data_IF_298355771354
#
_entry.id   IF_298355771354
#
_cell.length_a   1.000
_cell.length_b   1.000
_cell.length_c   1.000
_cell.angle_alpha   90.00
_cell.angle_beta   90.00
_cell.angle_gamma   90.00
#
_symmetry.space_group_name_H-M   'P 1'
#
loop_
_entity.id
_entity.type
_entity.pdbx_description
1 polymer ?
#
# COMPACT_ATOMS: atom_id res chain seq x y z
N UNK A 1 55.21 -1.23 -30.98
CA UNK A 1 54.56 -2.40 -29.74
C UNK A 1 53.74 -1.42 -28.76
N UNK A 2 52.52 -0.87 -29.41
CA UNK A 2 51.64 0.02 -28.49
C UNK A 2 51.15 -0.23 -26.95
N UNK A 3 51.70 0.08 -26.04
CA UNK A 3 51.04 -0.18 -24.73
C UNK A 3 49.81 0.15 -24.76
N UNK A 4 48.42 -0.28 -25.36
CA UNK A 4 47.36 -0.10 -25.13
C UNK A 4 47.09 0.33 -23.24
N UNK A 5 47.48 1.56 -22.96
CA UNK A 5 47.32 1.82 -21.42
C UNK A 5 45.31 2.10 -21.25
N UNK A 6 44.97 1.47 -20.59
CA UNK A 6 43.79 0.81 -20.03
C UNK A 6 43.04 2.24 -19.28
N UNK A 7 41.86 2.70 -19.80
CA UNK A 7 41.60 4.26 -19.20
C UNK A 7 41.16 4.25 -17.59
N UNK A 8 41.86 4.55 -16.87
CA UNK A 8 41.64 4.24 -15.43
C UNK A 8 40.10 5.14 -15.25
N UNK A 9 39.01 3.95 -14.65
CA UNK A 9 37.87 4.35 -14.39
C UNK A 9 38.47 5.31 -12.60
N UNK A 10 38.07 6.87 -13.29
CA UNK A 10 37.97 7.88 -12.00
C UNK A 10 36.31 7.67 -11.33
N UNK A 11 37.06 7.02 -9.98
CA UNK A 11 35.61 6.63 -8.99
C UNK A 11 36.01 8.18 -8.25
N UNK A 12 34.82 9.11 -8.65
CA UNK A 12 34.73 10.05 -8.05
C UNK A 12 34.21 9.60 -6.64
N UNK A 13 34.79 10.07 -5.44
CA UNK A 13 34.82 9.61 -4.33
C UNK A 13 34.73 10.54 -3.24
N UNK A 14 33.66 11.67 -3.48
CA UNK A 14 32.67 12.47 -3.07
C UNK A 14 31.58 12.49 -3.02
N UNK A 15 31.08 11.24 -2.08
CA UNK A 15 29.31 11.89 -1.45
C UNK A 15 29.24 10.45 -0.39
N UNK A 16 30.01 10.95 1.32
CA UNK A 16 30.42 10.28 1.99
C UNK A 16 29.36 10.26 2.79
N UNK A 17 28.19 11.22 2.76
CA UNK A 17 27.17 11.33 3.77
C UNK A 17 25.03 10.84 3.28
N UNK A 18 25.41 9.94 2.16
CA UNK A 18 24.18 9.38 1.65
C UNK A 18 24.61 7.83 1.81
N UNK A 19 23.48 7.39 2.88
CA UNK A 19 22.89 6.35 3.54
C UNK A 19 23.08 5.58 2.18
N UNK A 20 23.84 4.28 1.88
CA UNK A 20 24.47 3.54 0.81
C UNK A 20 22.79 2.89 0.28
N UNK A 21 22.00 3.44 -0.54
CA UNK A 21 20.97 2.72 -1.19
C UNK A 21 21.73 1.81 -2.06
N UNK A 22 21.13 0.43 -1.79
CA UNK A 22 22.05 -0.85 -2.56
C UNK A 22 22.08 -0.18 -3.95
N UNK A 23 22.85 -0.71 -4.69
CA UNK A 23 23.15 -0.46 -6.15
C UNK A 23 21.81 -1.18 -6.85
N UNK A 24 21.37 -2.47 -6.08
CA UNK A 24 20.23 -3.26 -6.62
C UNK A 24 18.52 -2.16 -5.88
N UNK A 25 18.73 -1.27 -5.36
CA UNK A 25 17.38 -0.25 -5.41
C UNK A 25 17.32 0.48 -6.34
N UNK A 26 19.04 1.30 -6.36
CA UNK A 26 19.18 2.14 -7.77
C UNK A 26 18.81 2.32 -8.77
N UNK A 27 19.03 0.34 -9.32
CA UNK A 27 18.49 0.26 -10.18
C UNK A 27 17.31 -0.16 -10.77
N UNK A 28 16.78 -0.76 -9.37
CA UNK A 28 15.28 -1.04 -9.81
C UNK A 28 14.39 0.58 -10.15
N UNK A 29 14.61 1.41 -9.38
CA UNK A 29 13.79 2.82 -9.12
C UNK A 29 14.33 3.28 -10.66
N UNK A 30 15.38 2.88 -11.62
CA UNK A 30 15.66 3.42 -12.99
C UNK A 30 15.12 3.25 -14.14
N UNK A 31 14.96 1.74 -13.60
CA UNK A 31 14.37 1.14 -14.84
C UNK A 31 12.77 0.25 -14.80
N UNK A 32 12.33 0.21 -13.86
CA UNK A 32 11.10 -0.59 -13.50
C UNK A 32 10.29 0.66 -12.77
N UNK A 33 8.98 0.86 -13.44
CA UNK A 33 7.64 1.24 -13.16
C UNK A 33 6.62 0.73 -12.28
N UNK A 34 5.52 1.71 -12.19
CA UNK A 34 4.54 0.70 -11.31
C UNK A 34 3.54 0.03 -12.00
N UNK A 35 3.92 0.16 -13.56
CA UNK A 35 3.02 -0.70 -14.64
C UNK A 35 3.67 -1.61 -14.90
N UNK A 36 4.91 -2.24 -14.65
CA UNK A 36 5.61 -3.15 -14.87
C UNK A 36 5.83 -4.25 -13.55
N UNK A 37 5.21 -3.35 -12.38
CA UNK A 37 4.74 -4.60 -11.19
C UNK A 37 3.48 -4.60 -11.13
N UNK A 38 2.02 -3.84 -12.02
CA UNK A 38 1.01 -3.89 -11.94
C UNK A 38 0.68 -4.86 -13.00
N UNK A 39 1.00 -5.21 -13.75
CA UNK A 39 1.49 -5.99 -14.93
C UNK A 39 1.75 -7.40 -14.62
N UNK A 40 2.72 -8.01 -13.49
CA UNK A 40 3.03 -8.78 -13.01
C UNK A 40 2.02 -9.08 -11.76
N UNK A 41 1.77 -10.42 -12.08
CA UNK A 41 0.57 -11.59 -10.88
C UNK A 41 1.48 -11.07 -9.14
N UNK A 42 2.57 -12.01 -9.22
CA UNK A 42 2.81 -11.74 -7.84
C UNK A 42 3.05 -10.46 -7.25
N UNK A 43 3.84 -9.65 -7.94
CA UNK A 43 3.95 -8.05 -7.71
C UNK A 43 2.70 -7.36 -7.43
N UNK A 44 1.70 -7.46 -8.44
CA UNK A 44 0.43 -7.25 -8.17
C UNK A 44 -0.25 -7.65 -6.75
N UNK A 45 -0.25 -8.81 -6.82
CA UNK A 45 -0.97 -9.48 -5.00
C UNK A 45 -0.53 -9.07 -4.21
N UNK A 46 0.91 -8.83 -4.20
CA UNK A 46 1.70 -8.11 -2.78
C UNK A 46 0.94 -6.79 -2.67
N UNK A 47 1.13 -5.95 -3.76
CA UNK A 47 -0.05 -4.51 -3.56
C UNK A 47 -1.08 -4.42 -3.29
N UNK A 48 -1.44 -5.36 -3.70
CA UNK A 48 -2.79 -5.52 -3.29
C UNK A 48 -3.36 -5.65 -1.93
N UNK A 49 -2.59 -6.93 -1.63
CA UNK A 49 -2.52 -7.14 -0.01
C UNK A 49 -2.33 -6.15 0.91
N UNK A 50 -1.21 -5.79 0.73
CA UNK A 50 -0.62 -4.57 1.59
C UNK A 50 -1.68 -3.14 1.43
N UNK A 51 -2.11 -2.93 0.37
CA UNK A 51 -3.02 -2.17 0.75
C UNK A 51 -4.26 -2.23 1.61
N UNK A 52 -4.59 -3.34 0.94
CA UNK A 52 -5.94 -4.15 2.30
C UNK A 52 -5.83 -3.97 3.39
N UNK A 53 -4.31 -4.68 4.27
CA UNK A 53 -3.93 -4.06 5.25
C UNK A 53 -4.17 -2.78 6.02
N UNK A 54 -3.53 -2.07 5.01
CA UNK A 54 -3.07 -0.60 5.26
C UNK A 54 -4.50 -0.19 5.58
N UNK A 55 -5.50 -0.20 4.92
CA UNK A 55 -7.05 0.29 4.46
C UNK A 55 -7.68 -0.61 6.28
N UNK A 56 -7.60 -1.84 6.56
CA UNK A 56 -8.61 -2.76 7.71
C UNK A 56 -7.51 -1.96 8.69
N UNK A 57 -6.22 -1.98 9.07
CA UNK A 57 -5.48 -1.10 10.09
C UNK A 57 -6.23 0.47 10.58
N UNK A 58 -6.24 1.27 9.42
CA UNK A 58 -6.61 2.68 9.22
C UNK A 58 -8.22 3.05 9.60
N UNK A 59 -8.70 2.17 8.38
CA UNK A 59 -10.40 2.39 7.97
C UNK A 59 -11.04 1.82 8.72
N UNK A 60 -10.83 0.43 8.65
CA UNK A 60 -11.41 -0.79 8.84
C UNK A 60 -12.47 -0.48 10.00
N UNK A 61 -11.47 -0.43 11.31
CA UNK A 61 -11.81 0.22 12.67
C UNK A 61 -12.25 1.49 13.10
N UNK A 62 -12.62 2.20 12.28
CA UNK A 62 -13.02 3.70 12.27
C UNK A 62 -14.12 3.67 11.87
N UNK A 63 -14.79 2.73 10.66
CA UNK A 63 -15.71 2.00 9.62
C UNK A 63 -16.77 1.62 10.73
N UNK A 64 -15.99 0.55 11.28
CA UNK A 64 -16.40 -0.43 12.85
C UNK A 64 -17.14 0.29 13.21
N UNK A 65 -16.60 0.98 14.07
CA UNK A 65 -16.68 2.36 15.35
C UNK A 65 -17.95 2.70 14.66
N UNK A 66 -17.87 3.65 13.52
CA UNK A 66 -19.19 4.52 13.21
C UNK A 66 -20.32 3.74 13.16
N UNK A 67 -20.39 3.09 12.36
CA UNK A 67 -21.70 1.66 11.98
C UNK A 67 -22.03 1.55 13.34
N UNK A 68 -21.30 1.05 14.71
CA UNK A 68 -21.58 0.45 15.85
C UNK A 68 -22.61 2.07 16.39
N UNK A 69 -22.05 2.89 16.58
CA UNK A 69 -21.90 3.97 17.04
C UNK A 69 -23.75 4.51 16.54
N UNK A 70 -24.03 4.59 15.04
CA UNK A 70 -24.83 4.79 14.48
C UNK A 70 -26.10 3.96 14.69
N UNK A 71 -25.63 2.61 14.72
CA UNK A 71 -26.90 1.58 14.82
C UNK A 71 -27.16 1.90 16.58
N UNK A 72 -26.30 1.81 17.38
CA UNK A 72 -26.53 2.16 18.60
C UNK A 72 -27.57 3.43 19.21
N UNK A 73 -27.38 4.50 18.71
CA UNK A 73 -27.98 5.41 18.39
C UNK A 73 -29.41 5.52 17.82
N UNK A 74 -29.68 4.79 16.88
CA UNK A 74 -30.40 4.29 16.32
C UNK A 74 -31.84 3.33 16.93
N UNK A 75 -31.34 3.02 17.39
CA UNK A 75 -32.11 1.25 18.01
C UNK A 75 -33.22 1.43 19.26
N UNK A 76 -32.77 3.07 19.77
CA UNK A 76 -33.91 4.02 20.36
C UNK A 76 -35.18 4.60 19.91
N UNK A 77 -35.09 4.42 18.77
CA UNK A 77 -36.57 5.34 17.32
C UNK A 77 -37.05 3.97 16.92
N UNK A 78 -38.19 4.05 16.88
CA UNK A 78 -39.34 3.29 16.34
C UNK A 78 -38.91 3.14 14.97
N UNK A 79 -38.78 1.68 14.83
CA UNK A 79 -38.57 0.70 13.31
C UNK A 79 -37.75 1.51 12.01
N UNK A 80 -36.69 1.33 12.21
CA UNK A 80 -35.57 2.00 11.27
C UNK A 80 -34.51 1.01 10.40
N UNK A 81 -33.60 1.19 9.69
CA UNK A 81 -33.42 0.20 8.72
C UNK A 81 -32.03 -0.32 9.66
N UNK A 82 -31.48 -0.36 10.68
CA UNK A 82 -31.25 -0.79 12.09
C UNK A 82 -31.68 -2.00 12.81
N UNK A 83 -33.23 -1.82 12.66
CA UNK A 83 -34.14 -2.83 13.53
C UNK A 83 -33.83 -4.05 12.88
N UNK A 84 -32.97 -4.84 12.17
CA UNK A 84 -33.40 -5.81 11.71
C UNK A 84 -31.59 -6.39 11.71
N UNK A 85 -30.75 -5.92 12.37
CA UNK A 85 -29.49 -5.95 12.38
C UNK A 85 -29.16 -6.12 14.09
N UNK A 86 -29.72 -7.14 14.88
CA UNK A 86 -29.56 -7.22 16.19
C UNK A 86 -28.07 -7.35 16.65
N UNK A 87 -27.01 -7.87 16.06
CA UNK A 87 -25.81 -7.95 15.88
C UNK A 87 -24.92 -7.66 15.45
N UNK A 88 -25.15 -6.61 14.34
CA UNK A 88 -23.64 -5.68 14.34
C UNK A 88 -23.20 -6.33 12.61
N UNK A 89 -23.85 -7.71 12.35
CA UNK A 89 -23.12 -8.19 10.97
C UNK A 89 -23.07 -7.27 9.70
N UNK A 90 -23.86 -6.23 9.78
CA UNK A 90 -23.49 -5.85 8.50
C UNK A 90 -22.72 -4.45 8.19
N UNK A 91 -21.76 -4.60 9.38
CA UNK A 91 -20.73 -3.14 9.86
C UNK A 91 -19.46 -3.88 8.64
N UNK A 92 -19.30 -5.05 8.26
CA UNK A 92 -18.57 -5.83 7.32
C UNK A 92 -18.91 -4.82 6.24
N UNK A 93 -20.21 -5.24 5.12
CA UNK A 93 -20.59 -4.70 4.22
C UNK A 93 -20.74 -3.47 3.65
N UNK A 94 -20.03 -2.42 4.84
CA UNK A 94 -20.03 -0.68 5.07
C UNK A 94 -18.47 -0.63 4.96
N UNK A 95 -17.54 -1.04 5.22
CA UNK A 95 -16.32 -1.33 5.35
C UNK A 95 -16.04 -1.84 3.62
N UNK A 96 -16.39 -2.90 2.79
CA UNK A 96 -16.74 -2.86 1.42
C UNK A 96 -17.03 -2.33 0.84
N UNK A 97 -18.08 -1.04 1.28
CA UNK A 97 -18.98 -0.30 0.38
C UNK A 97 -17.42 1.04 0.29
N UNK A 98 -16.95 1.25 1.53
CA UNK A 98 -16.02 2.41 1.63
C UNK A 98 -14.51 2.09 0.95
N UNK A 99 -14.35 0.66 1.11
CA UNK A 99 -12.92 -0.02 0.37
C UNK A 99 -12.71 0.23 -1.18
N UNK A 100 -14.59 0.00 -1.93
CA UNK A 100 -14.59 0.19 -3.30
C UNK A 100 -14.57 1.31 -3.68
N UNK A 101 -14.46 2.79 -2.84
CA UNK A 101 -15.00 3.96 -3.00
C UNK A 101 -13.70 4.71 -3.09
N UNK A 102 -12.84 4.22 -2.24
CA UNK A 102 -11.47 5.14 -1.97
C UNK A 102 -10.56 4.97 -3.36
N UNK A 103 -10.08 6.06 -3.57
CA UNK A 103 -8.88 6.02 -4.41
C UNK A 103 -7.80 4.93 -3.67
N UNK A 104 -7.64 4.18 -4.67
CA UNK A 104 -5.97 3.11 -4.53
C UNK A 104 -4.92 3.60 -4.89
N UNK A 105 -3.95 3.97 -3.80
CA UNK A 105 -2.84 4.60 -4.27
C UNK A 105 -2.01 3.33 -3.54
N UNK A 106 -1.34 2.96 -4.95
CA UNK A 106 -0.39 1.29 -4.40
C UNK A 106 0.98 2.22 -3.66
N UNK A 107 1.74 1.85 -3.24
CA UNK A 107 2.76 1.78 -2.98
C UNK A 107 3.78 1.33 -3.32
N UNK A 108 4.90 1.81 -3.81
CA UNK A 108 5.95 0.66 -4.79
C UNK A 108 7.16 0.64 -4.02
N UNK A 109 7.36 1.75 -2.97
CA UNK A 109 8.50 1.06 -2.04
C UNK A 109 8.74 -0.10 -1.31
N UNK A 110 7.51 -0.87 -1.40
CA UNK A 110 7.61 -2.20 -0.81
C UNK A 110 8.61 -2.96 -1.66
N UNK A 111 8.51 -2.65 -2.77
CA UNK A 111 9.74 -3.45 -3.59
C UNK A 111 10.97 -2.70 -3.95
N UNK A 112 11.27 -1.44 -3.02
CA UNK A 112 12.80 -1.19 -3.13
C UNK A 112 12.83 -1.59 -1.72
N UNK A 113 12.28 -1.66 -0.75
CA UNK A 113 12.54 -2.09 0.78
C UNK A 113 13.04 -3.68 0.84
N UNK A 114 12.33 -4.39 -0.11
CA UNK A 114 12.33 -6.14 -0.68
C UNK A 114 13.48 -6.02 -1.77
N UNK A 115 13.89 -5.70 -2.07
CA UNK A 115 14.64 -6.04 -3.86
C UNK A 115 14.42 -7.50 -4.31
#
# INVERSE_FOLDING_TARGET
MDNHRMPAIEIDTDDEDAIQEDKAVKYLKKNFVFKDFWDYGPTRSILKNEFIHDFKDTVGDQAALFYSIERNQAQCTLSNIFSFDTDGTKGGILESIIYNHIRKDYDLEIFYNNP
#
